data_IF_302168643750
#
_entry.id   IF_302168643750
#
_cell.length_a   1.000
_cell.length_b   1.000
_cell.length_c   1.000
_cell.angle_alpha   90.00
_cell.angle_beta   90.00
_cell.angle_gamma   90.00
#
_symmetry.space_group_name_H-M   'P 1'
#
loop_
_entity.id
_entity.type
_entity.pdbx_description
1 polymer ?
#
# COMPACT_ATOMS: atom_id res chain seq x y z
N UNK A 1 -20.53 -26.49 -20.93
CA UNK A 1 -19.40 -25.31 -20.51
C UNK A 1 -17.97 -25.44 -20.75
N UNK A 2 -17.04 -24.97 -21.79
CA UNK A 2 -15.84 -25.42 -21.99
C UNK A 2 -14.74 -25.02 -20.75
N UNK A 3 -14.20 -25.89 -20.47
CA UNK A 3 -12.86 -25.43 -19.15
C UNK A 3 -12.15 -24.24 -19.67
N UNK A 4 -11.49 -24.52 -20.28
CA UNK A 4 -10.58 -23.38 -21.48
C UNK A 4 -11.38 -21.69 -20.95
N UNK A 5 -12.49 -22.28 -21.31
CA UNK A 5 -13.73 -20.84 -20.99
C UNK A 5 -13.48 -20.11 -19.44
N UNK A 6 -13.54 -21.13 -18.94
CA UNK A 6 -13.89 -20.56 -17.22
C UNK A 6 -12.47 -20.13 -16.87
N UNK A 7 -11.40 -20.96 -17.20
CA UNK A 7 -10.05 -20.11 -16.69
C UNK A 7 -9.26 -19.23 -17.17
N UNK A 8 -9.85 -18.80 -18.54
CA UNK A 8 -9.69 -17.72 -19.06
C UNK A 8 -10.31 -16.44 -17.95
N UNK A 9 -11.95 -16.80 -18.01
CA UNK A 9 -12.26 -15.69 -17.09
C UNK A 9 -11.48 -15.70 -15.30
N UNK A 10 -10.97 -16.42 -14.96
CA UNK A 10 -10.40 -16.44 -14.01
C UNK A 10 -9.61 -15.58 -14.24
N UNK A 11 -8.49 -15.78 -15.44
CA UNK A 11 -7.20 -15.04 -15.34
C UNK A 11 -7.46 -13.39 -15.79
N UNK A 12 -8.29 -13.03 -16.42
CA UNK A 12 -9.00 -11.94 -16.58
C UNK A 12 -9.37 -11.50 -15.71
N UNK A 13 -10.10 -11.74 -14.64
CA UNK A 13 -10.40 -11.66 -13.17
C UNK A 13 -9.19 -11.03 -11.88
N UNK A 14 -8.43 -11.78 -12.18
CA UNK A 14 -7.17 -11.68 -11.08
C UNK A 14 -6.28 -10.69 -11.78
N UNK A 15 -6.31 -10.47 -13.51
CA UNK A 15 -5.65 -9.59 -13.94
C UNK A 15 -5.46 -8.13 -13.79
N UNK A 16 -7.20 -7.96 -13.57
CA UNK A 16 -7.79 -6.72 -13.35
C UNK A 16 -8.04 -6.47 -12.16
N UNK A 17 -8.10 -6.98 -11.00
CA UNK A 17 -8.34 -7.10 -9.75
C UNK A 17 -6.42 -6.37 -9.40
N UNK A 18 -5.58 -7.34 -10.19
CA UNK A 18 -3.90 -6.87 -9.90
C UNK A 18 -4.03 -5.17 -10.28
N UNK A 19 -4.65 -4.94 -11.81
CA UNK A 19 -4.38 -3.27 -12.26
C UNK A 19 -5.19 -2.60 -11.85
N UNK A 20 -6.44 -2.45 -10.85
CA UNK A 20 -7.32 -2.12 -10.15
C UNK A 20 -6.31 -1.56 -8.68
N UNK A 21 -5.77 -2.59 -8.39
CA UNK A 21 -5.51 -2.59 -6.83
C UNK A 21 -4.18 -1.23 -7.02
N UNK A 22 -3.16 -1.75 -8.11
CA UNK A 22 -2.37 -1.17 -8.40
C UNK A 22 -2.70 0.45 -9.04
N UNK A 23 -3.43 0.58 -9.24
CA UNK A 23 -3.95 2.15 -9.59
C UNK A 23 -4.83 2.72 -8.48
N UNK A 24 -5.08 1.89 -7.64
CA UNK A 24 -5.86 2.45 -6.47
C UNK A 24 -5.19 2.75 -5.28
N UNK A 25 -3.83 1.95 -5.44
CA UNK A 25 -2.29 1.92 -4.83
C UNK A 25 -1.68 3.53 -4.68
N UNK A 26 -1.31 3.56 -5.85
CA UNK A 26 -0.96 4.67 -6.12
C UNK A 26 -1.57 6.28 -5.88
N UNK A 27 -3.41 6.15 -6.36
CA UNK A 27 -4.04 6.83 -5.77
C UNK A 27 -4.06 7.31 -4.04
N UNK A 28 -4.11 6.48 -4.28
CA UNK A 28 -3.65 6.52 -1.83
C UNK A 28 -2.60 7.02 -1.74
N UNK A 29 -1.64 6.18 -2.25
CA UNK A 29 -0.42 7.35 -2.02
C UNK A 29 -0.17 8.31 -2.74
N UNK A 30 -0.80 9.16 -3.37
CA UNK A 30 -0.67 10.57 -4.13
C UNK A 30 -1.78 10.93 -2.72
N UNK A 31 -2.76 10.66 -2.69
CA UNK A 31 -3.63 11.46 -1.49
C UNK A 31 -3.58 11.96 -0.54
N UNK A 32 -2.44 10.73 0.11
CA UNK A 32 -1.86 10.94 1.53
C UNK A 32 -0.41 11.72 1.35
N UNK A 33 0.31 11.78 -0.05
CA UNK A 33 1.16 12.66 0.00
C UNK A 33 0.58 14.44 0.27
N UNK A 34 -0.60 14.61 -0.41
CA UNK A 34 -1.38 15.51 -0.46
C UNK A 34 -2.17 16.42 1.34
N UNK A 35 -2.38 14.87 1.76
CA UNK A 35 -3.19 15.01 2.71
C UNK A 35 -2.03 15.78 3.66
N UNK A 36 -1.07 15.32 4.18
CA UNK A 36 -0.05 15.56 5.01
C UNK A 36 0.45 16.99 4.71
N UNK A 37 0.68 17.14 3.39
CA UNK A 37 1.22 18.47 2.96
C UNK A 37 0.16 19.60 3.67
N UNK A 38 -0.90 19.83 3.52
CA UNK A 38 -2.60 20.51 3.65
C UNK A 38 -2.25 20.57 5.00
N UNK A 39 -2.10 19.44 5.94
CA UNK A 39 -2.00 19.26 7.37
C UNK A 39 -1.31 19.81 7.95
N UNK A 40 -0.42 20.05 7.64
CA UNK A 40 1.46 20.84 8.03
C UNK A 40 1.13 22.02 7.88
N UNK A 41 0.90 22.48 6.12
CA UNK A 41 0.32 23.94 5.71
C UNK A 41 -0.65 24.19 7.13
N UNK A 42 -1.78 23.85 7.35
CA UNK A 42 -2.60 24.49 8.22
C UNK A 42 -2.19 24.46 9.40
N UNK A 43 -1.04 23.88 10.33
CA UNK A 43 -0.42 23.35 11.77
C UNK A 43 0.61 24.55 11.46
N UNK A 44 1.46 24.93 10.61
CA UNK A 44 3.07 25.61 10.27
C UNK A 44 2.47 27.40 9.95
N UNK A 45 1.26 27.20 9.17
CA UNK A 45 1.24 28.50 8.06
C UNK A 45 2.13 28.38 7.37
N UNK A 46 3.26 27.22 6.81
CA UNK A 46 3.76 26.93 5.33
C UNK A 46 4.25 25.71 5.28
N UNK A 47 4.21 25.29 3.74
CA UNK A 47 4.89 24.09 3.55
C UNK A 47 5.92 23.99 3.45
N UNK A 48 6.71 25.42 2.93
CA UNK A 48 7.67 25.80 2.14
C UNK A 48 9.25 26.29 3.44
N UNK A 49 8.35 26.66 4.57
CA UNK A 49 9.58 26.61 5.76
C UNK A 49 10.27 25.58 6.19
N UNK A 50 11.21 25.14 6.19
CA UNK A 50 11.96 24.42 6.66
C UNK A 50 11.48 23.58 7.78
N UNK A 51 11.36 24.20 9.17
CA UNK A 51 10.70 23.23 9.75
C UNK A 51 9.06 22.73 9.32
N UNK A 52 8.19 23.36 8.68
CA UNK A 52 7.38 22.15 7.71
C UNK A 52 7.37 21.22 7.21
N UNK A 53 8.77 21.70 6.00
CA UNK A 53 9.93 20.11 5.40
C UNK A 53 9.75 18.96 6.10
N UNK A 54 10.93 19.14 7.45
CA UNK A 54 11.38 18.63 8.55
C UNK A 54 10.21 17.65 9.28
N UNK A 55 8.98 18.22 9.26
CA UNK A 55 7.79 17.38 10.16
C UNK A 55 7.62 16.91 8.87
N UNK A 56 7.21 16.95 7.76
CA UNK A 56 6.52 16.75 6.74
C UNK A 56 7.49 15.50 6.08
N UNK A 57 9.08 14.92 6.02
CA UNK A 57 9.50 14.36 5.44
C UNK A 57 9.51 12.86 7.28
N UNK A 58 9.51 13.81 8.39
CA UNK A 58 9.12 12.11 9.48
C UNK A 58 8.62 11.99 9.56
N UNK A 59 6.95 12.73 9.43
CA UNK A 59 6.08 11.93 9.17
C UNK A 59 5.86 11.06 7.90
N UNK A 60 6.22 10.97 7.18
CA UNK A 60 6.08 9.88 5.81
C UNK A 60 7.12 8.85 5.81
N UNK A 61 8.25 9.44 6.46
CA UNK A 61 8.91 8.13 6.84
C UNK A 61 8.68 7.30 8.04
N UNK A 62 7.42 7.87 8.60
CA UNK A 62 7.23 7.13 10.09
C UNK A 62 6.37 5.92 9.41
N UNK A 63 5.38 6.99 8.76
CA UNK A 63 4.24 5.87 7.89
C UNK A 63 4.91 4.83 6.96
N UNK A 64 5.85 5.29 6.12
CA UNK A 64 6.73 4.30 5.41
C UNK A 64 7.39 3.14 6.28
N UNK A 65 8.11 3.19 7.53
CA UNK A 65 8.30 2.43 8.22
C UNK A 65 6.97 1.79 8.79
N UNK A 66 5.87 2.24 9.35
CA UNK A 66 5.27 1.42 9.66
C UNK A 66 4.69 0.17 8.51
N UNK A 67 4.38 0.97 7.58
CA UNK A 67 3.65 0.01 6.47
C UNK A 67 4.85 -0.84 6.22
N UNK A 68 5.75 -0.77 6.37
CA UNK A 68 7.05 -1.66 5.85
C UNK A 68 7.12 -3.21 6.82
N UNK A 69 6.74 -2.73 8.03
CA UNK A 69 6.89 -3.30 9.12
C UNK A 69 5.55 -4.32 9.30
N UNK A 70 4.46 -3.66 8.71
CA UNK A 70 3.15 -4.21 8.99
C UNK A 70 3.13 -5.62 7.47
N UNK A 71 3.84 -4.96 6.16
CA UNK A 71 3.75 -5.55 5.16
C UNK A 71 4.93 -7.28 5.57
N UNK A 72 6.21 -7.10 5.89
CA UNK A 72 6.94 -8.15 6.71
C UNK A 72 6.42 -9.06 7.14
N UNK A 73 5.99 -8.66 8.74
CA UNK A 73 5.17 -9.37 9.55
C UNK A 73 3.69 -10.20 9.09
N UNK A 74 2.99 -9.73 8.05
CA UNK A 74 2.06 -10.56 7.31
C UNK A 74 2.42 -11.05 6.23
N UNK A 75 3.51 -11.23 5.69
CA UNK A 75 4.22 -11.52 4.37
C UNK A 75 4.93 -13.63 5.47
N UNK A 76 5.68 -13.01 6.65
CA UNK A 76 5.94 -14.09 7.48
C UNK A 76 4.84 -15.01 8.22
N UNK A 77 3.59 -14.60 8.08
CA UNK A 77 2.17 -15.18 8.85
C UNK A 77 1.92 -15.74 7.93
N UNK A 78 1.90 -15.58 6.39
CA UNK A 78 1.47 -16.30 5.32
C UNK A 78 2.41 -17.24 4.93
N UNK A 79 3.42 -17.37 4.54
CA UNK A 79 4.69 -18.19 4.57
C UNK A 79 4.48 -19.44 5.51
N UNK A 80 4.69 -19.25 7.16
CA UNK A 80 4.44 -20.08 8.32
C UNK A 80 3.19 -20.85 7.98
N UNK A 81 1.95 -19.71 7.94
CA UNK A 81 0.42 -20.33 7.41
C UNK A 81 0.54 -22.21 6.25
N UNK A 82 1.07 -21.59 5.18
CA UNK A 82 1.10 -22.35 3.60
C UNK A 82 2.37 -23.54 4.73
N UNK A 83 3.72 -23.30 5.54
CA UNK A 83 4.41 -24.48 5.84
C UNK A 83 3.78 -25.55 6.34
N UNK A 84 3.05 -24.89 7.35
CA UNK A 84 2.57 -26.14 8.26
C UNK A 84 1.47 -26.82 7.88
N UNK A 85 0.44 -26.39 6.84
CA UNK A 85 -0.81 -27.48 5.91
C UNK A 85 0.23 -28.38 4.41
N UNK A 86 1.47 -27.89 4.58
CA UNK A 86 2.28 -29.29 3.49
C UNK A 86 2.82 -30.40 4.29
N UNK A 87 3.10 -30.40 5.68
CA UNK A 87 3.63 -30.83 6.66
C UNK A 87 2.12 -31.63 6.99
N UNK A 88 1.10 -31.39 7.32
CA UNK A 88 -0.41 -32.33 7.62
C UNK A 88 -0.63 -33.08 6.42
#
# INVERSE_FOLDING_TARGET
MSEKSDAFKVQLLETFASLITAAFGLVAALAWNEAIKEAVLAVFGSNDNLLGLVVYAVIVTILAVIMTLLIARSLGKAKEAMKLAKEE
#
